data_IF_160943175892
#
_entry.id   IF_160943175892
#
_cell.length_a   1.000
_cell.length_b   1.000
_cell.length_c   1.000
_cell.angle_alpha   90.00
_cell.angle_beta   90.00
_cell.angle_gamma   90.00
#
_symmetry.space_group_name_H-M   'P 1'
#
loop_
_entity.id
_entity.type
_entity.pdbx_description
1 polymer ?
#
# COMPACT_ATOMS: atom_id res chain seq x y z
N UNK A 1 18.84 0.41 -1.18
CA UNK A 1 17.40 0.26 -1.68
C UNK A 1 17.25 -0.31 -2.45
N UNK A 2 16.00 -0.63 -2.29
CA UNK A 2 14.79 -2.10 -2.80
C UNK A 2 14.05 -1.98 -3.54
N UNK A 3 14.02 -2.39 -4.80
CA UNK A 3 13.22 -1.73 -5.53
C UNK A 3 12.22 -2.64 -6.26
N UNK A 4 11.86 -3.89 -5.43
CA UNK A 4 10.55 -4.43 -5.65
C UNK A 4 10.07 -5.20 -4.64
N UNK A 5 8.85 -4.94 -4.52
CA UNK A 5 8.08 -5.84 -3.42
C UNK A 5 7.07 -5.33 -4.03
N UNK A 6 6.24 -6.92 -4.54
CA UNK A 6 5.05 -6.78 -4.77
C UNK A 6 3.97 -7.13 -3.60
N UNK A 7 3.06 -6.14 -3.23
CA UNK A 7 2.71 -6.56 -1.65
C UNK A 7 0.90 -6.95 -2.28
N UNK A 8 0.43 -8.28 -2.13
CA UNK A 8 -0.89 -8.67 -1.89
C UNK A 8 -1.28 -8.45 -0.32
N UNK A 9 -2.01 -6.89 -0.12
CA UNK A 9 -2.59 -6.57 0.95
C UNK A 9 -4.40 -6.21 0.35
N UNK A 10 -4.90 -6.71 1.05
CA UNK A 10 -6.35 -6.61 0.76
C UNK A 10 -6.32 -5.00 1.62
N UNK A 11 -7.13 -4.31 0.81
CA UNK A 11 -7.04 -2.61 1.22
C UNK A 11 -8.69 -2.64 1.20
N UNK A 12 -9.34 -1.96 2.70
CA UNK A 12 -10.65 -2.09 3.27
C UNK A 12 -11.22 -0.72 2.84
N UNK A 13 -11.71 -0.48 1.33
CA UNK A 13 -12.71 0.62 0.89
C UNK A 13 -14.17 0.85 1.96
N UNK A 14 -14.39 1.58 2.34
CA UNK A 14 -15.37 1.68 2.74
C UNK A 14 -16.90 1.70 1.48
N UNK A 15 -17.69 1.17 1.16
CA UNK A 15 -18.88 0.87 -0.01
C UNK A 15 -18.94 2.81 -0.69
N UNK A 16 -19.06 3.78 0.78
CA UNK A 16 -19.78 4.86 0.09
C UNK A 16 -18.40 5.94 -0.87
N UNK A 17 -17.28 5.14 -0.55
CA UNK A 17 -16.42 5.46 -1.60
C UNK A 17 -15.70 4.45 -2.43
N UNK A 18 -16.87 3.58 -2.71
CA UNK A 18 -16.52 3.23 -4.39
C UNK A 18 -16.97 3.48 -5.67
N UNK A 19 -17.04 5.17 -5.50
CA UNK A 19 -17.20 5.36 -7.13
C UNK A 19 -16.12 6.12 -7.38
N UNK A 20 -15.25 6.18 -6.17
CA UNK A 20 -13.70 6.73 -6.63
C UNK A 20 -12.64 6.03 -5.95
N UNK A 21 -12.81 4.55 -6.10
CA UNK A 21 -11.72 3.57 -5.41
C UNK A 21 -10.61 3.52 -5.65
N UNK A 22 -9.93 4.27 -7.07
CA UNK A 22 -8.99 4.59 -7.26
C UNK A 22 -7.94 5.90 -6.25
N UNK A 23 -8.98 6.93 -6.07
CA UNK A 23 -8.50 7.59 -4.93
C UNK A 23 -8.32 7.20 -3.82
N UNK A 24 -9.61 6.33 -3.07
CA UNK A 24 -9.37 5.74 -1.82
C UNK A 24 -8.25 4.86 -2.02
N UNK A 25 -7.83 4.13 -2.58
CA UNK A 25 -6.36 3.17 -2.73
C UNK A 25 -5.17 4.41 -2.95
N UNK A 26 -5.11 5.49 -3.65
CA UNK A 26 -4.01 6.44 -3.79
C UNK A 26 -3.48 6.98 -2.01
N UNK A 27 -4.92 7.46 -1.38
CA UNK A 27 -4.63 8.25 -0.48
C UNK A 27 -4.33 7.18 0.91
N UNK A 28 -5.02 5.47 1.06
CA UNK A 28 -3.98 4.96 1.63
C UNK A 28 -2.91 4.36 1.36
N UNK A 29 -2.15 4.75 0.39
CA UNK A 29 -0.91 4.47 -0.15
C UNK A 29 -0.47 5.25 -0.02
N UNK A 30 -0.47 6.36 0.33
CA UNK A 30 -0.03 8.10 0.61
C UNK A 30 0.39 7.95 2.10
N UNK A 31 -1.00 7.59 3.23
CA UNK A 31 -0.37 7.21 4.57
C UNK A 31 1.02 6.12 4.95
N UNK A 32 0.98 5.55 4.29
CA UNK A 32 2.72 4.51 3.82
C UNK A 32 3.86 5.48 4.12
N UNK A 33 3.46 6.23 2.97
CA UNK A 33 4.87 7.45 3.06
C UNK A 33 5.34 7.75 4.50
N UNK A 34 6.60 8.03 4.28
CA UNK A 34 7.54 8.42 5.28
C UNK A 34 7.36 7.70 6.58
N UNK A 35 6.70 6.58 7.04
CA UNK A 35 6.47 5.89 8.14
C UNK A 35 7.04 4.58 8.16
N UNK A 36 7.94 4.15 9.20
CA UNK A 36 7.95 2.25 9.48
C UNK A 36 6.59 1.85 9.67
N UNK A 37 6.68 0.61 8.84
CA UNK A 37 5.46 -0.03 8.19
C UNK A 37 6.43 -1.49 8.72
N UNK A 38 5.85 -2.36 9.75
CA UNK A 38 6.16 -3.60 10.29
C UNK A 38 6.16 -4.51 9.16
N UNK A 39 5.03 -4.40 8.32
CA UNK A 39 4.67 -5.11 7.20
C UNK A 39 6.09 -5.31 6.27
N UNK A 40 6.39 -4.14 6.12
CA UNK A 40 7.70 -3.82 5.50
C UNK A 40 9.19 -3.93 5.29
N UNK A 41 8.99 -4.26 7.03
CA UNK A 41 10.54 -3.81 7.94
C UNK A 41 11.15 -2.80 7.40
N UNK A 42 10.41 -1.87 6.91
CA UNK A 42 11.43 -0.43 6.53
C UNK A 42 10.11 1.13 6.54
N UNK A 43 10.67 1.95 5.75
CA UNK A 43 10.37 3.17 5.61
C UNK A 43 9.81 3.02 3.93
N UNK A 44 8.71 3.17 3.49
CA UNK A 44 8.16 3.60 1.63
C UNK A 44 8.52 4.95 1.95
N UNK A 45 9.10 5.22 0.89
CA UNK A 45 9.74 6.61 0.31
C UNK A 45 8.79 7.37 -0.85
N UNK A 46 8.49 6.07 -1.93
CA UNK A 46 7.47 6.07 -2.77
C UNK A 46 6.69 4.98 -3.02
N UNK A 47 5.97 5.21 -4.06
CA UNK A 47 4.74 4.22 -4.50
C UNK A 47 4.66 4.50 -6.05
N UNK A 48 4.53 3.38 -7.03
CA UNK A 48 4.11 3.55 -8.60
C UNK A 48 2.65 2.78 -8.37
N UNK A 49 1.72 3.41 -9.14
CA UNK A 49 0.61 2.64 -9.03
C UNK A 49 0.33 1.86 -10.17
N UNK A 50 1.09 1.95 -11.13
CA UNK A 50 1.12 0.72 -12.72
C UNK A 50 0.05 -0.06 -12.40
N UNK A 51 0.46 -1.46 -11.25
CA UNK A 51 -0.13 -2.39 -11.28
C UNK A 51 -1.10 -2.41 -10.54
N UNK A 52 -2.41 -1.34 -11.19
CA UNK A 52 -3.65 -2.06 -10.21
C UNK A 52 -4.68 -3.57 -10.46
N UNK A 53 -4.98 -4.43 -9.41
CA UNK A 53 -5.83 -5.71 -9.77
C UNK A 53 -6.92 -5.06 -9.76
N UNK A 54 -7.50 -5.40 -11.14
CA UNK A 54 -8.95 -5.28 -11.27
C UNK A 54 -9.91 -6.23 -10.51
N UNK A 55 -9.64 -6.71 -9.45
CA UNK A 55 -10.40 -7.66 -8.63
C UNK A 55 -10.51 -7.18 -7.60
N UNK A 56 -12.02 -6.44 -7.44
CA UNK A 56 -12.67 -6.09 -6.05
C UNK A 56 -13.33 -7.17 -5.38
N UNK A 57 -13.57 -7.28 -4.33
CA UNK A 57 -14.46 -8.63 -3.29
C UNK A 57 -15.15 -7.85 -2.06
N UNK A 58 -16.56 -7.82 -2.90
CA UNK A 58 -17.48 -7.40 -1.53
C UNK A 58 -16.80 -8.13 -0.20
N UNK A 59 -16.14 -7.80 0.70
CA UNK A 59 -16.21 -8.86 1.91
C UNK A 59 -17.43 -8.67 2.75
N UNK A 60 -18.27 -10.18 3.60
CA UNK A 60 -18.99 -10.32 3.96
C UNK A 60 -19.18 -9.24 5.44
N UNK A 61 -19.89 -9.24 5.92
CA UNK A 61 -19.86 -8.09 7.57
C UNK A 61 -21.15 -7.19 7.41
N UNK A 62 -21.13 -6.80 8.47
CA UNK A 62 -22.13 -5.72 9.12
C UNK A 62 -21.98 -4.79 8.19
N UNK A 63 -21.21 -4.21 7.81
CA UNK A 63 -20.49 -2.51 7.45
C UNK A 63 -19.74 -3.38 5.86
N UNK A 64 -20.49 -2.61 4.93
CA UNK A 64 -19.49 -2.99 3.58
C UNK A 64 -18.89 -2.72 3.22
N UNK A 65 -17.61 -3.33 3.19
CA UNK A 65 -16.04 -3.35 2.90
C UNK A 65 -16.13 -3.58 1.50
N UNK A 66 -14.83 -2.59 0.69
CA UNK A 66 -14.68 -3.47 -0.35
C UNK A 66 -13.33 -3.73 -0.63
N UNK A 67 -12.93 -5.01 -0.76
CA UNK A 67 -11.86 -5.53 -0.51
C UNK A 67 -10.74 -5.25 -2.33
N UNK A 68 -9.76 -4.45 -1.85
CA UNK A 68 -9.68 -4.25 -3.55
C UNK A 68 -8.10 -5.22 -3.39
N UNK A 69 -7.98 -5.77 -4.58
CA UNK A 69 -6.85 -6.26 -4.54
C UNK A 69 -5.54 -5.86 -5.32
N UNK A 70 -4.26 -5.09 -5.11
CA UNK A 70 -3.64 -4.26 -5.67
C UNK A 70 -1.87 -4.78 -5.40
N UNK A 71 -1.34 -4.36 -6.74
CA UNK A 71 -0.21 -4.62 -7.13
C UNK A 71 0.49 -3.41 -6.87
N UNK A 72 1.86 -2.66 -6.15
CA UNK A 72 2.24 -1.70 -6.16
C UNK A 72 3.73 -2.12 -6.09
N UNK A 73 4.81 -1.35 -7.05
CA UNK A 73 5.99 -1.01 -6.43
C UNK A 73 6.26 -0.43 -5.66
N UNK A 74 7.05 -0.51 -4.59
CA UNK A 74 7.50 0.42 -3.66
C UNK A 74 8.75 0.45 -3.44
N UNK A 75 8.68 1.88 -3.41
CA UNK A 75 10.36 2.42 -3.40
C UNK A 75 10.71 2.19 -1.31
N UNK A 76 11.45 1.26 -0.84
CA UNK A 76 11.57 1.25 0.08
C UNK A 76 13.09 1.38 1.11
N UNK A 77 13.12 1.86 2.28
CA UNK A 77 14.06 2.77 3.05
C UNK A 77 13.91 1.70 4.26
N UNK A 78 14.90 0.52 4.19
CA UNK A 78 15.21 -0.27 5.08
C UNK A 78 16.31 -0.66 5.50
N UNK A 79 16.60 0.14 6.60
CA UNK A 79 18.08 0.45 7.05
C UNK A 79 18.48 -0.77 8.12
N UNK A 80 19.85 -1.40 7.40
CA UNK A 80 20.39 -2.92 8.75
C UNK A 80 20.78 -2.40 9.61
N UNK A 81 21.10 -2.91 10.74
CA UNK A 81 22.57 -3.17 11.82
C UNK A 81 23.64 -2.58 11.28
N UNK A 82 24.38 -1.41 11.60
CA UNK A 82 25.68 -1.29 10.98
C UNK A 82 25.20 -0.21 9.56
N UNK A 83 24.29 0.14 8.71
CA UNK A 83 23.82 0.68 8.24
C UNK A 83 24.27 2.75 7.92
N UNK A 84 25.85 2.92 7.29
CA UNK A 84 25.50 4.16 8.03
C UNK A 84 25.49 5.19 6.83
N UNK A 85 24.17 6.39 7.44
CA UNK A 85 23.52 7.11 6.33
C UNK A 85 24.85 8.42 6.34
N UNK A 86 24.89 8.86 5.18
CA UNK A 86 26.16 10.28 5.02
C UNK A 86 24.68 11.33 5.32
N UNK A 87 24.99 12.31 5.52
CA UNK A 87 24.41 13.43 6.47
C UNK A 87 25.10 14.56 5.10
#
# INVERSE_FOLDING_TARGET
MRTSTSIYTPLLVHVHKSKRVIEAVLNELSLLLFKFNETFDGVVLAYDPSNWCSNARVLPGIHPFLGVGLSAKLLLFSPKTNMFVAK
#
